data_IF_322066596792
#
_entry.id   IF_322066596792
#
_cell.length_a   1.000
_cell.length_b   1.000
_cell.length_c   1.000
_cell.angle_alpha   90.00
_cell.angle_beta   90.00
_cell.angle_gamma   90.00
#
_symmetry.space_group_name_H-M   'P 1'
#
loop_
_entity.id
_entity.type
_entity.pdbx_description
1 polymer ?
#
# COMPACT_ATOMS: atom_id res chain seq x y z
N UNK A 1 9.30 -3.39 14.51
CA UNK A 1 8.08 -4.46 13.84
C UNK A 1 7.08 -5.58 14.45
N UNK A 2 6.19 -5.76 14.18
CA UNK A 2 5.51 -7.36 14.32
C UNK A 2 5.70 -8.05 14.01
N UNK A 3 5.89 -9.30 13.94
CA UNK A 3 5.14 -10.62 12.96
C UNK A 3 3.88 -10.54 12.91
N UNK A 4 3.19 -11.00 11.82
CA UNK A 4 1.73 -11.07 12.80
C UNK A 4 1.98 -13.09 12.29
N UNK A 5 3.06 -13.35 11.48
CA UNK A 5 2.86 -14.74 11.13
C UNK A 5 4.18 -15.89 10.50
N UNK A 6 4.93 -16.78 10.36
CA UNK A 6 6.05 -17.15 10.16
C UNK A 6 5.45 -18.72 10.16
N UNK A 7 6.17 -18.82 8.54
CA UNK A 7 6.62 -20.64 8.54
C UNK A 7 7.01 -20.62 7.49
N UNK A 8 7.33 -22.32 7.72
CA UNK A 8 8.44 -22.19 6.21
C UNK A 8 8.24 -21.90 4.74
N UNK A 9 7.02 -21.14 4.53
CA UNK A 9 7.39 -20.58 3.35
C UNK A 9 6.98 -18.93 3.28
N UNK A 10 6.23 -18.74 4.40
CA UNK A 10 6.22 -17.07 4.31
C UNK A 10 6.51 -16.38 5.57
N UNK A 11 6.82 -15.12 5.71
CA UNK A 11 6.88 -14.36 6.46
C UNK A 11 5.45 -13.36 6.74
N UNK A 12 4.28 -13.00 7.60
CA UNK A 12 4.08 -11.64 7.80
C UNK A 12 3.80 -11.08 8.46
N UNK A 13 3.98 -10.12 8.09
CA UNK A 13 4.71 -8.54 8.99
C UNK A 13 3.83 -7.51 9.07
N UNK A 14 3.57 -6.58 10.11
CA UNK A 14 3.10 -5.34 10.31
C UNK A 14 4.05 -4.11 10.12
N UNK A 15 3.65 -3.53 8.85
CA UNK A 15 5.29 -2.77 8.76
C UNK A 15 4.83 -1.20 9.63
N UNK A 16 4.97 -0.73 9.79
CA UNK A 16 5.08 0.54 10.73
C UNK A 16 5.29 1.86 9.52
N UNK A 17 4.19 2.56 9.75
CA UNK A 17 4.99 4.15 9.14
C UNK A 17 6.20 4.42 9.14
N UNK A 18 6.42 5.05 7.73
CA UNK A 18 7.48 5.55 8.35
C UNK A 18 8.99 4.72 7.45
N UNK A 19 8.66 3.31 7.93
CA UNK A 19 9.79 2.73 7.49
C UNK A 19 9.52 2.26 5.62
N UNK A 20 10.59 2.23 5.15
CA UNK A 20 11.27 1.99 3.51
C UNK A 20 10.76 0.50 3.51
N UNK A 21 10.39 0.00 2.21
CA UNK A 21 10.51 -2.02 2.62
C UNK A 21 11.91 -2.45 2.21
N UNK A 22 12.92 -1.51 1.18
CA UNK A 22 13.59 -1.89 0.99
C UNK A 22 14.23 -0.63 0.37
N UNK A 23 16.01 -0.96 0.06
CA UNK A 23 16.78 0.39 -0.40
C UNK A 23 16.34 1.21 -1.59
N UNK A 24 16.96 2.21 -1.74
CA UNK A 24 16.29 3.12 -2.93
C UNK A 24 17.08 4.02 -3.05
N UNK A 25 16.98 5.15 -4.01
CA UNK A 25 17.64 6.27 -4.25
C UNK A 25 17.43 7.29 -2.96
N UNK A 26 18.48 7.63 -2.19
CA UNK A 26 18.56 8.54 -0.99
C UNK A 26 18.11 7.63 0.23
N UNK A 27 17.76 6.37 0.32
CA UNK A 27 17.56 5.39 1.31
C UNK A 27 18.84 5.66 2.26
N UNK A 28 19.01 5.91 3.46
CA UNK A 28 20.44 6.21 4.40
C UNK A 28 20.07 5.15 5.66
N UNK A 29 18.73 5.35 5.90
CA UNK A 29 18.06 4.89 6.83
C UNK A 29 17.87 2.88 6.69
N UNK A 30 17.53 2.18 7.68
CA UNK A 30 17.50 0.62 7.86
C UNK A 30 15.47 0.69 7.02
N UNK A 31 15.59 -0.47 6.57
CA UNK A 31 14.63 -0.92 6.28
C UNK A 31 13.90 -1.86 6.24
N UNK A 32 12.61 -2.35 5.70
CA UNK A 32 12.15 -3.36 6.39
C UNK A 32 13.15 -4.91 5.28
N UNK A 33 13.91 -4.89 4.93
CA UNK A 33 14.43 -5.88 4.18
C UNK A 33 15.78 -5.74 5.35
N UNK A 34 16.09 -4.95 5.79
CA UNK A 34 17.65 -4.97 6.88
C UNK A 34 16.84 -5.86 8.04
N UNK A 35 15.81 -5.54 8.71
CA UNK A 35 15.26 -6.17 9.92
C UNK A 35 14.88 -7.72 9.62
N UNK A 36 14.21 -7.73 8.48
CA UNK A 36 14.41 -9.42 7.66
C UNK A 36 15.67 -10.52 7.61
N UNK A 37 16.40 -9.59 7.11
CA UNK A 37 17.62 -10.41 7.12
C UNK A 37 18.29 -10.29 8.17
N UNK A 38 18.34 -9.52 9.46
CA UNK A 38 18.75 -10.14 10.78
C UNK A 38 17.78 -11.16 11.31
N UNK A 39 16.81 -11.30 11.32
CA UNK A 39 16.32 -12.33 11.54
C UNK A 39 15.84 -13.77 11.10
N UNK A 40 15.73 -13.38 9.71
CA UNK A 40 15.63 -14.76 8.67
C UNK A 40 16.48 -14.25 7.48
N UNK A 41 18.05 -14.72 8.01
CA UNK A 41 19.38 -14.93 6.87
C UNK A 41 18.96 -15.89 5.90
N UNK A 42 18.55 -16.93 5.74
CA UNK A 42 17.98 -17.96 4.62
C UNK A 42 17.37 -16.65 3.66
N UNK A 43 16.72 -15.89 4.06
CA UNK A 43 15.48 -15.06 2.41
C UNK A 43 16.76 -14.15 1.38
N UNK A 44 18.09 -14.36 2.08
CA UNK A 44 19.23 -13.53 1.27
C UNK A 44 19.34 -13.69 -0.13
N UNK A 45 18.93 -14.65 -0.58
CA UNK A 45 19.25 -15.58 -2.24
C UNK A 45 17.76 -15.43 -2.48
N UNK A 46 16.70 -14.79 -2.24
CA UNK A 46 14.93 -15.34 -2.69
C UNK A 46 15.13 -14.22 -3.23
N UNK A 47 14.85 -14.42 -4.60
CA UNK A 47 13.48 -13.17 -4.99
C UNK A 47 14.65 -12.71 -6.51
N UNK A 48 13.48 -12.13 -7.83
CA UNK A 48 14.89 -11.77 -8.78
C UNK A 48 16.10 -10.96 -8.43
N UNK A 49 15.68 -9.82 -7.57
CA UNK A 49 16.94 -9.74 -7.46
C UNK A 49 16.81 -8.74 -5.88
N UNK A 50 17.29 -10.38 -5.20
CA UNK A 50 17.62 -10.47 -3.62
C UNK A 50 19.03 -9.62 -3.00
N UNK A 51 19.87 -9.21 -4.07
CA UNK A 51 20.61 -8.07 -3.55
C UNK A 51 20.32 -6.78 -2.76
N UNK A 52 18.77 -6.29 -3.41
CA UNK A 52 18.35 -4.81 -3.05
C UNK A 52 17.12 -5.20 -2.78
N UNK A 53 16.10 -7.02 -2.65
CA UNK A 53 15.00 -6.84 -2.45
C UNK A 53 14.23 -8.29 -1.87
N UNK A 54 15.35 -9.33 -1.22
CA UNK A 54 15.13 -10.17 -0.78
C UNK A 54 13.99 -11.20 -0.29
N UNK A 55 12.84 -11.80 -0.92
CA UNK A 55 11.66 -12.14 -0.27
C UNK A 55 10.74 -11.72 -0.85
N UNK A 56 10.80 -10.40 -1.50
CA UNK A 56 9.80 -8.85 -1.55
C UNK A 56 9.33 -9.17 -2.80
N UNK A 57 7.75 -9.83 -2.68
CA UNK A 57 6.87 -10.36 -3.45
C UNK A 57 6.02 -8.45 -4.18
N UNK A 58 5.50 -7.80 -3.04
CA UNK A 58 5.19 -6.73 -2.96
C UNK A 58 5.70 -5.19 -2.10
N UNK A 59 4.71 -4.74 -2.03
CA UNK A 59 5.36 -3.47 -1.65
C UNK A 59 4.57 -2.21 -0.69
N UNK A 60 4.59 -1.54 0.03
CA UNK A 60 3.94 -0.59 1.15
C UNK A 60 4.58 0.63 0.44
N UNK A 61 4.28 1.54 0.42
CA UNK A 61 5.05 3.47 0.73
C UNK A 61 5.45 3.34 2.17
N UNK A 62 6.24 4.36 2.00
CA UNK A 62 7.12 4.66 3.14
C UNK A 62 6.34 4.98 4.50
N UNK A 63 5.49 5.53 3.98
CA UNK A 63 4.22 6.45 4.86
C UNK A 63 3.10 5.67 5.20
N UNK A 64 2.90 4.91 4.61
CA UNK A 64 1.83 3.43 4.15
C UNK A 64 2.39 2.44 5.79
N UNK A 65 1.18 2.11 6.47
CA UNK A 65 1.56 1.18 7.18
C UNK A 65 0.54 -0.38 6.91
N UNK A 66 1.18 -1.60 8.18
CA UNK A 66 0.01 -2.33 7.79
C UNK A 66 0.95 -3.69 7.04
N UNK A 67 -0.35 -5.09 6.91
CA UNK A 67 0.46 -6.08 6.42
C UNK A 67 0.89 -5.66 5.22
N UNK A 68 2.15 -7.44 5.48
CA UNK A 68 2.52 -7.10 4.42
C UNK A 68 3.16 -8.84 3.97
N UNK A 69 3.14 -9.67 2.76
CA UNK A 69 3.79 -10.60 2.92
C UNK A 69 5.33 -11.10 1.93
N UNK A 70 5.71 -11.72 2.90
CA UNK A 70 7.08 -11.87 2.38
C UNK A 70 7.81 -13.46 2.11
N UNK A 71 8.22 -13.95 0.99
CA UNK A 71 8.57 -15.52 0.77
C UNK A 71 9.64 -15.92 1.67
N UNK A 72 9.79 -17.13 1.85
CA UNK A 72 11.12 -17.58 2.49
C UNK A 72 11.70 -18.12 1.95
N UNK A 73 11.54 -18.62 0.25
CA UNK A 73 12.51 -19.68 -0.11
C UNK A 73 11.55 -19.48 -1.59
N UNK A 74 12.55 -19.62 -2.39
CA UNK A 74 12.47 -19.39 -4.12
C UNK A 74 11.11 -19.71 -4.70
N UNK A 75 10.48 -21.04 -3.91
CA UNK A 75 9.37 -21.36 -4.91
C UNK A 75 8.39 -21.06 -4.33
N UNK A 76 8.19 -20.60 -2.77
CA UNK A 76 7.06 -19.50 -2.65
C UNK A 76 7.12 -18.25 -3.23
N UNK A 77 8.07 -17.49 -3.20
CA UNK A 77 8.13 -16.47 -3.86
C UNK A 77 7.82 -16.31 -5.30
N UNK A 78 8.32 -17.32 -6.62
CA UNK A 78 7.75 -17.30 -7.72
C UNK A 78 5.90 -17.68 -7.28
N UNK A 79 5.71 -18.46 -6.47
CA UNK A 79 3.47 -18.74 -6.60
C UNK A 79 3.47 -17.24 -6.04
N UNK A 80 3.45 -16.43 -5.14
CA UNK A 80 3.13 -14.90 -4.88
C UNK A 80 3.18 -13.66 -5.86
N UNK A 81 4.13 -14.24 -6.25
CA UNK A 81 4.65 -13.57 -7.51
C UNK A 81 3.61 -13.38 -8.72
N UNK A 82 3.36 -14.70 -8.88
CA UNK A 82 2.58 -15.06 -9.86
C UNK A 82 0.87 -14.70 -9.28
N UNK A 83 0.50 -14.82 -8.02
CA UNK A 83 -0.67 -14.59 -7.44
C UNK A 83 -0.81 -12.65 -7.42
N UNK A 84 0.10 -12.22 -6.82
CA UNK A 84 0.42 -10.84 -7.32
C UNK A 84 0.01 -10.22 -8.69
N UNK A 85 0.61 -10.88 -9.56
CA UNK A 85 0.98 -10.65 -11.18
C UNK A 85 -0.71 -10.61 -12.24
N UNK A 86 -1.44 -11.82 -11.19
CA UNK A 86 -2.47 -11.96 -12.11
C UNK A 86 -4.06 -11.64 -11.02
N UNK A 87 -3.02 -10.90 -9.90
CA UNK A 87 -4.73 -9.91 -9.37
C UNK A 87 -5.37 -11.27 -8.40
N UNK A 88 -4.40 -12.65 -7.99
CA UNK A 88 -5.59 -13.31 -6.97
C UNK A 88 -5.01 -13.35 -5.14
N UNK A 89 -4.67 -11.97 -5.65
CA UNK A 89 -4.93 -11.90 -3.65
C UNK A 89 -5.27 -10.74 -3.70
N UNK A 90 -6.09 -10.63 -2.22
CA UNK A 90 -7.56 -9.81 -2.21
C UNK A 90 -6.40 -9.11 -1.09
N UNK A 91 -6.40 -7.30 -1.46
CA UNK A 91 -6.09 -6.06 -0.16
C UNK A 91 -6.97 -5.20 0.24
N UNK A 92 -6.78 -5.15 1.32
CA UNK A 92 -7.86 -4.32 1.93
C UNK A 92 -7.38 -3.17 2.78
N UNK A 93 -7.51 -1.96 3.06
CA UNK A 93 -6.85 -0.71 3.59
C UNK A 93 -8.04 -0.08 3.99
N UNK A 94 -7.34 0.41 4.98
CA UNK A 94 -8.37 1.93 5.74
C UNK A 94 -7.33 3.15 5.27
N UNK A 95 -8.61 4.02 4.84
CA UNK A 95 -7.91 5.42 4.82
C UNK A 95 -8.66 6.05 4.97
N UNK A 96 -8.15 7.27 5.95
CA UNK A 96 -9.23 8.77 5.82
C UNK A 96 -8.83 9.62 5.33
N UNK A 97 -10.07 10.16 4.93
CA UNK A 97 -9.67 10.68 3.65
C UNK A 97 -10.74 12.65 4.03
N UNK A 98 -10.15 13.77 3.62
CA UNK A 98 -10.72 14.67 3.89
C UNK A 98 -12.64 14.79 3.09
N UNK A 99 -13.54 15.38 3.80
CA UNK A 99 -14.77 15.72 3.03
C UNK A 99 -15.13 14.61 3.37
N UNK A 100 -16.56 14.98 2.94
CA UNK A 100 -17.83 13.65 3.05
C UNK A 100 -17.89 13.31 1.45
N UNK A 101 -17.99 11.88 1.36
CA UNK A 101 -18.35 11.25 0.19
C UNK A 101 -19.89 11.05 -0.05
N UNK A 102 -20.41 12.18 -1.48
CA UNK A 102 -21.96 11.64 -2.12
C UNK A 102 -22.02 10.06 -2.30
N UNK A 103 -21.39 9.61 -2.81
CA UNK A 103 -21.50 8.04 -3.13
C UNK A 103 -20.95 7.31 -1.98
N UNK A 104 -21.95 6.68 -1.33
CA UNK A 104 -21.18 5.82 0.25
C UNK A 104 -20.02 4.63 -0.76
N UNK A 105 -20.37 3.99 -1.62
CA UNK A 105 -19.91 2.95 -2.20
C UNK A 105 -19.30 3.40 -3.79
N UNK A 106 -18.20 3.18 -4.18
CA UNK A 106 -17.61 3.23 -5.68
C UNK A 106 -16.27 3.06 -5.86
N UNK A 107 -15.76 3.80 -7.46
CA UNK A 107 -14.87 2.32 -8.03
C UNK A 107 -13.74 4.31 -8.72
N UNK A 108 -12.81 3.89 -8.60
CA UNK A 108 -12.06 4.87 -9.39
C UNK A 108 -11.16 3.98 -10.51
N UNK A 109 -11.27 4.20 -11.58
CA UNK A 109 -10.10 3.81 -13.05
C UNK A 109 -9.73 4.50 -13.67
N UNK A 110 -8.87 3.73 -14.13
CA UNK A 110 -8.01 4.18 -15.23
C UNK A 110 -6.41 4.18 -15.60
N UNK A 111 -6.21 4.94 -16.90
CA UNK A 111 -4.84 4.50 -17.05
C UNK A 111 -3.54 5.64 -15.76
N UNK A 112 -2.78 5.22 -15.37
CA UNK A 112 -1.72 5.58 -14.40
C UNK A 112 -0.32 5.36 -14.61
N UNK A 113 0.10 6.70 -14.59
CA UNK A 113 1.71 6.36 -15.02
C UNK A 113 2.33 7.79 -14.15
N UNK A 114 3.80 7.88 -14.45
CA UNK A 114 4.64 8.72 -13.76
C UNK A 114 4.29 10.37 -14.58
N UNK A 115 3.90 11.10 -13.38
CA UNK A 115 3.86 12.37 -13.85
C UNK A 115 4.66 13.49 -14.91
N UNK A 116 4.65 13.84 -16.13
CA UNK A 116 5.55 14.45 -16.98
C UNK A 116 6.09 15.84 -16.21
N UNK A 117 4.99 16.61 -15.11
CA UNK A 117 5.45 17.76 -14.44
C UNK A 117 6.51 17.49 -13.38
N UNK A 118 6.01 16.59 -13.07
CA UNK A 118 7.10 16.14 -11.67
C UNK A 118 7.30 14.31 -11.70
N UNK A 119 7.92 13.97 -12.17
CA UNK A 119 8.85 12.61 -12.08
C UNK A 119 8.66 11.65 -10.71
N UNK A 120 8.52 12.21 -9.42
CA UNK A 120 8.48 11.67 -8.21
C UNK A 120 7.28 11.73 -8.01
N UNK A 121 5.87 12.27 -9.03
CA UNK A 121 4.61 11.99 -8.74
C UNK A 121 3.92 11.26 -9.60
N UNK A 122 3.05 10.49 -9.29
CA UNK A 122 2.18 9.60 -10.20
C UNK A 122 0.97 10.21 -10.87
N UNK A 123 0.28 10.12 -11.45
CA UNK A 123 -0.90 11.14 -12.24
C UNK A 123 -2.06 10.05 -12.75
N UNK A 124 -3.21 10.04 -13.01
CA UNK A 124 -4.39 9.23 -13.68
C UNK A 124 -4.29 10.34 -14.53
N UNK A 125 -4.59 9.55 -15.65
CA UNK A 125 -4.76 10.04 -17.02
C UNK A 125 -6.14 10.68 -17.14
N UNK A 126 -6.50 12.29 -17.20
CA UNK A 126 -7.72 12.93 -17.28
C UNK A 126 -7.51 13.95 -17.87
N UNK A 127 -8.25 14.04 -19.24
CA UNK A 127 -8.03 15.28 -20.29
C UNK A 127 -7.22 15.74 -20.59
N UNK A 128 -6.50 16.49 -20.01
CA UNK A 128 -5.38 16.91 -20.78
C UNK A 128 -3.93 16.29 -20.25
N UNK A 129 -3.89 15.59 -19.21
CA UNK A 129 -2.77 15.27 -18.08
C UNK A 129 -2.42 13.94 -19.00
N UNK A 130 -1.11 13.81 -19.61
CA UNK A 130 -0.69 12.64 -19.43
C UNK A 130 0.70 12.62 -18.76
N UNK A 131 1.18 10.65 -19.04
CA UNK A 131 2.18 10.28 -18.00
C UNK A 131 2.65 9.76 -18.89
N UNK A 132 3.50 9.22 -18.38
CA UNK A 132 4.87 8.19 -18.74
C UNK A 132 4.39 6.45 -18.23
N UNK A 133 4.60 6.12 -18.99
CA UNK A 133 4.29 4.32 -19.17
C UNK A 133 2.82 3.98 -17.95
N UNK A 134 2.06 4.55 -18.95
CA UNK A 134 0.64 4.24 -19.03
C UNK A 134 0.66 2.94 -18.51
N UNK A 135 -0.26 2.62 -17.43
CA UNK A 135 -1.07 1.19 -16.95
C UNK A 135 -2.06 1.75 -16.21
N UNK A 136 -3.27 0.32 -16.50
CA UNK A 136 -4.31 0.94 -15.92
C UNK A 136 -4.42 0.34 -14.60
N UNK A 137 -5.27 1.21 -14.17
CA UNK A 137 -5.56 0.95 -12.41
C UNK A 137 -7.27 0.76 -12.37
N UNK A 138 -7.59 0.22 -11.00
CA UNK A 138 -8.62 0.03 -10.68
C UNK A 138 -9.01 0.11 -9.00
N UNK A 139 -9.68 0.83 -8.49
CA UNK A 139 -9.90 0.76 -6.53
C UNK A 139 -11.00 0.89 -6.31
N UNK A 140 -11.60 0.06 -5.52
CA UNK A 140 -12.90 -0.15 -5.39
C UNK A 140 -12.48 0.90 -3.87
N UNK A 141 -14.01 1.79 -3.11
CA UNK A 141 -13.81 2.08 -1.76
C UNK A 141 -15.43 2.11 -1.63
N UNK A 142 -15.30 2.11 0.04
CA UNK A 142 -17.25 1.92 0.81
C UNK A 142 -16.40 2.79 1.83
N UNK A 143 -17.36 3.98 2.25
CA UNK A 143 -17.53 4.30 3.44
C UNK A 143 -18.33 3.82 4.65
N UNK A 144 -17.09 3.86 5.41
CA UNK A 144 -16.96 3.10 6.74
C UNK A 144 -17.53 3.70 7.89
N UNK A 145 -17.14 5.31 7.86
CA UNK A 145 -17.36 5.84 9.27
C UNK A 145 -17.69 7.05 8.61
N UNK A 146 -18.37 8.35 8.73
CA UNK A 146 -18.31 9.89 8.24
C UNK A 146 -18.17 10.51 9.72
N UNK A 147 -17.49 11.39 9.35
CA UNK A 147 -16.75 12.67 10.69
C UNK A 147 -17.61 14.00 9.79
N UNK A 148 -17.62 14.68 11.06
CA UNK A 148 -18.05 16.41 10.16
C UNK A 148 -16.73 16.14 8.96
N UNK A 149 -15.44 16.32 9.29
CA UNK A 149 -14.46 17.17 8.16
C UNK A 149 -14.01 16.03 7.14
N UNK A 150 -14.10 14.51 7.68
CA UNK A 150 -13.64 13.47 7.43
C UNK A 150 -14.40 11.94 6.85
N UNK A 151 -13.69 11.60 6.22
CA UNK A 151 -14.55 10.29 6.08
C UNK A 151 -13.59 8.74 6.07
N UNK A 152 -13.81 7.78 7.00
CA UNK A 152 -13.07 6.64 7.21
C UNK A 152 -13.69 5.84 5.57
N UNK A 153 -13.01 5.05 5.02
CA UNK A 153 -13.07 4.45 3.67
C UNK A 153 -12.12 3.16 3.79
N UNK A 154 -13.12 1.90 3.72
CA UNK A 154 -12.26 0.43 3.41
C UNK A 154 -11.83 1.16 1.65
N UNK A 155 -10.66 0.55 1.33
CA UNK A 155 -10.17 1.05 0.16
C UNK A 155 -9.76 -0.63 -0.61
N UNK A 156 -10.28 -1.25 -1.93
CA UNK A 156 -9.73 -2.41 -2.38
C UNK A 156 -8.88 -1.79 -3.78
N UNK A 157 -7.68 -2.06 -3.42
CA UNK A 157 -7.20 -2.08 -4.94
C UNK A 157 -7.06 -3.38 -5.61
N UNK A 158 -7.24 -3.40 -6.90
CA UNK A 158 -7.76 -4.56 -7.92
C UNK A 158 -6.46 -4.65 -8.46
N UNK A 159 -5.65 -3.34 -8.86
CA UNK A 159 -3.98 -3.58 -9.15
C UNK A 159 -3.39 -2.61 -8.55
N UNK A 160 -1.85 -3.03 -8.54
CA UNK A 160 -0.98 -2.50 -7.51
C UNK A 160 -0.04 -1.23 -8.07
N UNK A 161 -0.24 -0.39 -8.52
CA UNK A 161 0.35 0.88 -9.35
C UNK A 161 1.00 1.44 -8.30
N UNK A 162 2.69 2.14 -7.93
CA UNK A 162 3.01 3.31 -7.36
C UNK A 162 1.72 4.27 -7.12
N UNK A 163 1.89 4.26 -5.35
CA UNK A 163 0.91 5.59 -4.49
C UNK A 163 -0.66 5.33 -5.63
N UNK A 164 -1.30 3.95 -5.82
CA UNK A 164 -2.61 3.91 -6.58
C UNK A 164 -3.70 4.91 -6.06
N UNK A 165 -3.85 4.26 -4.18
CA UNK A 165 -4.93 4.59 -3.90
C UNK A 165 -5.29 5.99 -3.13
N UNK A 166 -3.41 6.59 -3.30
CA UNK A 166 -3.80 8.49 -2.74
C UNK A 166 -4.14 9.14 -3.88
N UNK A 167 -3.37 8.58 -5.74
CA UNK A 167 -3.66 9.46 -6.46
C UNK A 167 -5.40 8.96 -7.25
N UNK A 168 -5.87 8.38 -7.03
CA UNK A 168 -6.69 7.77 -6.93
C UNK A 168 -8.09 8.55 -6.13
N UNK A 169 -7.59 8.55 -4.69
CA UNK A 169 -8.66 9.58 -3.89
C UNK A 169 -8.80 10.62 -3.82
N UNK A 170 -7.08 11.66 -4.12
CA UNK A 170 -6.77 12.91 -4.35
C UNK A 170 -7.91 13.25 -5.65
N UNK A 171 -7.83 12.69 -6.72
CA UNK A 171 -8.43 12.46 -7.93
C UNK A 171 -10.27 12.77 -8.00
N UNK A 172 -10.44 11.87 -7.24
CA UNK A 172 -11.75 12.56 -6.59
C UNK A 172 -12.50 13.58 -5.98
N UNK A 173 -11.25 14.10 -5.42
CA UNK A 173 -11.52 15.48 -4.53
C UNK A 173 -11.35 14.97 -3.35
N UNK A 174 -10.73 13.78 -2.56
CA UNK A 174 -10.97 13.36 -1.37
C UNK A 174 -9.52 12.80 -0.89
N UNK A 175 -8.59 13.54 -1.01
CA UNK A 175 -7.13 13.21 -0.70
C UNK A 175 -7.11 12.54 1.29
N UNK A 176 -5.60 11.99 0.97
CA UNK A 176 -5.75 11.24 2.22
C UNK A 176 -5.32 12.15 3.12
N UNK A 177 -5.72 12.50 4.78
CA UNK A 177 -5.14 13.14 6.01
C UNK A 177 -4.23 12.87 6.28
N UNK A 178 -3.18 13.76 6.27
CA UNK A 178 -1.42 13.77 6.27
C UNK A 178 -0.48 13.08 4.58
N UNK A 179 -1.18 12.93 4.12
CA UNK A 179 -0.54 13.14 2.53
C UNK A 179 -0.05 14.32 1.79
N UNK A 180 1.12 14.25 1.99
CA UNK A 180 2.16 15.55 2.06
C UNK A 180 2.50 15.78 -0.01
N UNK A 181 1.91 14.53 -0.61
CA UNK A 181 2.44 14.47 -1.64
C UNK A 181 1.08 14.80 -2.67
N UNK A 182 0.09 14.21 -2.33
CA UNK A 182 -1.26 14.11 -2.98
C UNK A 182 -2.18 15.03 -2.16
N UNK A 183 -2.17 15.97 -1.84
CA UNK A 183 -2.90 16.82 -1.28
C UNK A 183 -3.68 18.13 -1.96
N UNK A 184 -4.74 18.96 -1.82
CA UNK A 184 -4.93 20.03 -2.62
C UNK A 184 -4.33 21.36 -1.30
N UNK A 185 -4.21 22.53 -1.70
CA UNK A 185 -3.70 23.81 -1.52
C UNK A 185 -4.38 23.77 -0.06
N UNK A 186 -5.97 23.72 -0.01
CA UNK A 186 -6.93 24.33 1.17
C UNK A 186 -6.12 23.21 2.22
N UNK A 187 -5.83 21.90 2.27
CA UNK A 187 -5.56 21.19 3.42
C UNK A 187 -3.93 21.27 3.81
N UNK A 188 -3.08 21.90 2.77
CA UNK A 188 -1.69 21.29 2.98
C UNK A 188 -1.09 22.04 4.16
N UNK A 189 -1.51 22.92 5.08
CA UNK A 189 -1.57 23.60 6.22
C UNK A 189 -1.91 22.37 7.60
N UNK A 190 -3.00 21.73 7.35
CA UNK A 190 -3.71 20.85 8.34
C UNK A 190 -2.63 19.66 8.72
N UNK A 191 -2.19 19.57 10.02
CA UNK A 191 -1.58 18.89 10.90
C UNK A 191 -1.75 17.41 11.25
N UNK A 192 -0.97 16.39 10.73
CA UNK A 192 -1.50 15.38 11.03
C UNK A 192 -0.24 14.39 11.46
N UNK A 193 -0.67 13.62 12.59
CA UNK A 193 0.52 12.43 13.20
C UNK A 193 1.54 12.16 12.12
N UNK A 194 0.62 11.38 11.05
CA UNK A 194 0.84 10.71 9.84
C UNK A 194 0.12 10.66 8.51
N UNK A 195 0.39 9.89 7.60
CA UNK A 195 -0.49 9.51 6.84
C UNK A 195 -1.34 8.92 6.84
N UNK A 196 -2.36 8.61 6.93
CA UNK A 196 -3.65 7.83 7.50
C UNK A 196 -4.36 6.28 6.05
N UNK A 197 -3.00 5.62 5.96
CA UNK A 197 -3.35 4.83 4.88
C UNK A 197 -2.48 3.37 5.64
N UNK A 198 -3.32 2.47 5.92
CA UNK A 198 -2.93 1.64 6.34
C UNK A 198 -3.60 0.15 5.65
N UNK A 199 -2.38 -1.02 5.66
CA UNK A 199 -3.13 -2.07 5.09
C UNK A 199 -4.06 -3.26 5.73
N UNK A 200 -4.97 -2.91 5.76
CA UNK A 200 -5.55 -3.94 6.89
C UNK A 200 -6.13 -4.87 7.01
N UNK A 201 -6.04 -5.87 5.44
CA UNK A 201 -5.76 -7.21 5.47
C UNK A 201 -5.47 -7.66 4.06
N UNK A 202 -4.70 -8.89 4.14
CA UNK A 202 -4.58 -9.17 3.04
C UNK A 202 -4.77 -11.21 3.13
N UNK A 203 -5.11 -11.37 1.92
CA UNK A 203 -5.98 -12.68 1.33
C UNK A 203 -5.65 -13.31 0.09
N UNK A 204 -5.01 -14.40 0.37
CA UNK A 204 -5.17 -15.72 -0.87
C UNK A 204 -4.85 -17.03 -0.51
N UNK A 205 -4.81 -18.14 -1.71
CA UNK A 205 -4.78 -19.04 -1.40
C UNK A 205 -2.97 -19.84 -1.46
N UNK A 206 -2.68 -20.49 -0.40
CA UNK A 206 -1.32 -20.91 -0.27
C UNK A 206 -1.09 -22.10 -1.58
N UNK A 207 0.32 -22.41 -1.60
CA UNK A 207 0.53 -23.51 -2.21
C UNK A 207 0.34 -24.71 -1.86
N UNK A 208 -0.09 -24.92 -0.83
CA UNK A 208 -0.60 -26.10 -0.25
C UNK A 208 -2.43 -26.38 -0.39
N UNK A 209 -3.18 -25.06 -0.69
CA UNK A 209 -4.22 -25.20 -1.07
C UNK A 209 -5.40 -24.43 -0.07
N UNK A 210 -4.49 -23.85 1.34
CA UNK A 210 -4.94 -23.79 2.30
C UNK A 210 -5.32 -21.91 1.83
N UNK A 211 -6.60 -21.50 2.48
CA UNK A 211 -6.73 -19.92 2.41
C UNK A 211 -6.26 -19.39 3.63
N UNK A 212 -5.29 -18.16 3.25
CA UNK A 212 -4.52 -17.29 4.40
C UNK A 212 -5.50 -16.61 4.31
N UNK A 213 -5.53 -15.84 5.40
CA UNK A 213 -6.49 -14.61 5.81
C UNK A 213 -5.56 -13.84 6.71
N UNK A 214 -4.70 -12.42 6.91
CA UNK A 214 -4.31 -11.92 7.57
C UNK A 214 -4.31 -10.56 7.87
N UNK A 215 -4.69 -10.19 8.87
CA UNK A 215 -5.28 -8.65 9.50
C UNK A 215 -3.86 -8.06 10.49
N UNK A 216 -3.95 -7.01 10.03
CA UNK A 216 -3.21 -5.76 11.14
C UNK A 216 -4.19 -4.93 11.72
N UNK A 217 -4.75 -4.65 13.04
CA UNK A 217 -5.24 -3.32 13.54
C UNK A 217 -4.74 -2.23 13.21
N UNK A 218 -5.82 -1.13 12.70
CA UNK A 218 -5.46 0.22 12.36
C UNK A 218 -4.33 0.67 13.44
N UNK A 219 -3.43 1.82 13.17
CA UNK A 219 -3.04 2.10 14.83
C UNK A 219 -3.59 3.15 15.69
N UNK A 220 -3.55 3.04 16.34
CA UNK A 220 -4.58 4.03 17.72
C UNK A 220 -4.90 5.52 17.05
N UNK A 221 -4.02 5.89 16.39
CA UNK A 221 -4.42 6.94 16.01
C UNK A 221 -5.88 7.09 14.65
N UNK A 222 -6.01 6.17 13.80
CA UNK A 222 -7.13 6.17 13.49
C UNK A 222 -8.82 6.37 14.46
N UNK A 223 -8.66 6.04 15.59
CA UNK A 223 -9.68 6.11 16.89
C UNK A 223 -9.96 7.10 17.48
N UNK A 224 -9.01 8.25 17.54
CA UNK A 224 -8.95 9.48 18.04
C UNK A 224 -9.16 10.74 16.96
N UNK A 225 -9.63 10.21 16.04
CA UNK A 225 -10.41 11.32 14.97
C UNK A 225 -11.66 11.36 15.52
N UNK A 226 -12.22 12.79 15.45
CA UNK A 226 -13.22 13.36 15.69
C UNK A 226 -13.71 13.99 14.86
#
# INVERSE_FOLDING_TARGET
MKIIFENQDIIVVDKPAGLAVHPGVGTEEKTLVDFLLEKFPEIKTVGDVPEIRPGIVHRLDKETSGVMVVARNQKTFEYLKDLFKNRKIEKKYLALVFGTLKEKEGKVEGEMGRSKKDFRKQSLVRGKISVRKERYSLTHYAVKKEFEKYSLLEVSPKTGRMHQIRVHLHSIGHPIVGDKKYTFKAFKNISAPRMFLHASSLSFTGPDGEKYFFESEPPKEFGEIK
#
